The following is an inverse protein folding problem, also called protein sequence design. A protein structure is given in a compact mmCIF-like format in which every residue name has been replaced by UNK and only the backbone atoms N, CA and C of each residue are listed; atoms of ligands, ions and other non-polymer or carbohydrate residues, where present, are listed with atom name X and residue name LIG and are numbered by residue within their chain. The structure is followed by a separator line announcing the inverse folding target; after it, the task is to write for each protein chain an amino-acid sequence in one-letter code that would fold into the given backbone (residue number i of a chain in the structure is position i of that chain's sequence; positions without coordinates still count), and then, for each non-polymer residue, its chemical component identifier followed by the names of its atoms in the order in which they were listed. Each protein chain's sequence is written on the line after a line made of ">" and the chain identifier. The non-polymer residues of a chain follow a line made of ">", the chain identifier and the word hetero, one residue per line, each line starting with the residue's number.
data_IF_930851600283
#
_entry.id   IF_930851600283
#
_cell.length_a   1.000
_cell.length_b   1.000
_cell.length_c   1.000
_cell.angle_alpha   90.00
_cell.angle_beta   90.00
_cell.angle_gamma   90.00
#
_symmetry.space_group_name_H-M   'P 1'
#
loop_
_entity.id
_entity.type
_entity.pdbx_description
1 polymer ?
#
# COMPACT_ATOMS: atom_id res chain seq x y z
N UNK A 1 11.25 -11.61 12.34
CA UNK A 1 10.47 -11.88 13.63
C UNK A 1 10.16 -13.39 13.63
N UNK A 2 11.03 -14.50 14.28
CA UNK A 2 10.89 -15.72 13.68
C UNK A 2 9.48 -16.01 14.95
N UNK A 3 8.16 -16.58 13.97
CA UNK A 3 7.73 -17.09 15.23
C UNK A 3 7.57 -19.00 15.25
N UNK A 4 8.39 -18.75 16.44
CA UNK A 4 8.24 -20.06 17.15
C UNK A 4 6.80 -20.84 17.01
N UNK A 5 6.90 -22.22 16.26
CA UNK A 5 6.19 -23.16 16.53
C UNK A 5 6.41 -24.10 17.17
N UNK A 6 5.52 -23.74 18.31
CA UNK A 6 5.89 -24.92 19.65
C UNK A 6 5.12 -25.93 19.48
N UNK A 7 6.31 -27.18 18.63
CA UNK A 7 6.08 -28.59 18.49
C UNK A 7 5.58 -28.99 20.34
N UNK A 8 4.51 -29.49 21.05
CA UNK A 8 3.63 -29.57 22.17
C UNK A 8 4.16 -31.69 21.75
N UNK A 9 5.12 -32.44 22.05
CA UNK A 9 5.31 -33.72 22.16
C UNK A 9 4.27 -34.33 23.17
N UNK A 10 3.49 -34.54 22.88
CA UNK A 10 2.62 -35.14 23.73
C UNK A 10 2.86 -36.88 23.62
N UNK A 11 4.07 -37.20 24.73
CA UNK A 11 4.13 -38.94 25.06
C UNK A 11 3.29 -39.17 26.07
N UNK A 12 2.26 -39.99 25.42
CA UNK A 12 1.19 -40.64 25.68
C UNK A 12 1.81 -42.32 25.74
N UNK A 13 2.48 -43.08 26.54
CA UNK A 13 2.84 -44.46 26.11
C UNK A 13 1.55 -45.05 26.70
N UNK A 14 0.31 -45.30 25.87
CA UNK A 14 -0.55 -46.78 25.79
C UNK A 14 0.06 -47.64 25.13
N UNK A 15 0.83 -49.20 26.31
CA UNK A 15 0.51 -50.66 25.91
C UNK A 15 -0.75 -50.94 25.48
N UNK A 16 -1.65 -51.36 24.58
CA UNK A 16 -2.40 -52.36 24.34
C UNK A 16 -1.85 -52.90 22.98
N UNK A 17 -2.17 -54.38 22.74
CA UNK A 17 -2.81 -55.37 22.20
C UNK A 17 -2.32 -54.97 20.48
N UNK A 18 -1.22 -56.18 19.68
CA UNK A 18 -1.67 -56.49 18.57
C UNK A 18 -2.47 -56.96 18.01
N UNK A 19 -3.20 -56.03 16.52
CA UNK A 19 -3.48 -56.54 15.26
C UNK A 19 -3.03 -55.55 14.44
N UNK A 20 -2.74 -56.60 13.15
CA UNK A 20 -2.35 -56.01 12.02
C UNK A 20 -3.29 -54.97 11.34
N UNK A 21 -3.72 -53.95 10.57
CA UNK A 21 -3.96 -53.48 9.55
C UNK A 21 -4.58 -52.45 10.03
N UNK A 22 -4.35 -51.72 8.96
CA UNK A 22 -4.77 -50.09 8.79
C UNK A 22 -3.97 -49.03 8.82
N UNK A 23 -2.94 -49.08 8.25
CA UNK A 23 -1.94 -47.62 7.88
C UNK A 23 -2.82 -46.77 7.25
N UNK A 24 -3.93 -46.02 8.02
CA UNK A 24 -4.25 -44.81 7.67
C UNK A 24 -3.64 -43.53 7.33
N UNK A 25 -2.30 -43.43 6.36
CA UNK A 25 -1.31 -42.30 6.59
C UNK A 25 -2.37 -41.01 6.12
N UNK A 26 -2.77 -40.40 7.65
CA UNK A 26 -3.62 -38.78 7.81
C UNK A 26 -1.99 -38.07 7.12
N UNK A 27 -2.16 -37.71 5.86
CA UNK A 27 -1.52 -36.21 5.62
C UNK A 27 -2.26 -35.23 5.96
N UNK A 28 -1.99 -34.97 7.06
CA UNK A 28 -2.11 -33.74 7.41
C UNK A 28 -1.37 -32.59 6.54
N UNK A 29 -1.82 -31.98 5.26
CA UNK A 29 -2.22 -30.63 4.47
C UNK A 29 -2.23 -29.41 5.70
N UNK A 30 -0.91 -29.10 6.48
CA UNK A 30 -0.86 -27.59 6.51
C UNK A 30 -1.05 -26.89 5.49
N UNK A 31 -2.38 -26.43 5.51
CA UNK A 31 -2.34 -25.32 4.26
C UNK A 31 -1.99 -23.82 4.69
N UNK A 32 -0.47 -23.47 4.46
CA UNK A 32 -0.19 -22.52 4.51
C UNK A 32 -0.79 -21.26 3.55
N UNK A 33 -1.73 -20.37 4.68
CA UNK A 33 -2.58 -19.75 3.65
C UNK A 33 -1.07 -18.45 3.55
N UNK A 34 -0.53 -18.68 2.66
CA UNK A 34 0.09 -17.16 2.26
C UNK A 34 -1.32 -15.92 1.91
N UNK A 35 -1.51 -15.05 3.01
CA UNK A 35 -2.03 -14.50 2.62
C UNK A 35 -0.95 -13.29 1.68
N UNK A 36 -1.48 -12.49 0.34
CA UNK A 36 -0.71 -12.14 -0.49
C UNK A 36 -0.85 -10.36 0.90
N UNK A 37 0.08 -9.87 1.14
CA UNK A 37 -0.29 -8.51 2.00
C UNK A 37 -0.32 -7.89 0.99
N UNK A 38 -2.15 -7.67 1.31
CA UNK A 38 -2.64 -6.66 0.72
C UNK A 38 -2.36 -5.20 1.56
N UNK A 39 -1.70 -4.02 0.18
CA UNK A 39 -1.25 -3.03 0.80
C UNK A 39 -2.53 -1.81 1.51
N UNK A 40 -1.98 -1.42 2.93
CA UNK A 40 -2.81 -0.66 3.30
C UNK A 40 -3.30 0.40 3.08
N UNK A 41 -4.99 0.56 3.01
CA UNK A 41 -5.54 1.52 2.10
C UNK A 41 -5.49 2.41 3.76
N UNK A 42 -5.02 3.88 3.52
CA UNK A 42 -5.56 4.92 4.67
C UNK A 42 -5.52 6.42 4.05
N UNK A 43 -5.98 6.60 5.07
CA UNK A 43 -6.76 8.46 4.96
C UNK A 43 -4.91 8.70 4.73
N UNK A 44 -5.13 10.09 3.99
CA UNK A 44 -3.98 11.33 3.97
C UNK A 44 -3.55 12.05 5.46
N UNK A 45 -4.66 12.42 6.33
CA UNK A 45 -4.24 12.43 7.35
C UNK A 45 -3.66 11.43 8.51
N UNK A 46 -3.76 10.22 7.82
CA UNK A 46 -2.93 8.96 8.50
C UNK A 46 -1.16 8.93 8.19
N UNK A 47 -1.23 9.46 7.01
CA UNK A 47 -0.06 9.05 6.20
C UNK A 47 0.92 9.18 7.17
N UNK A 48 1.36 10.21 8.06
CA UNK A 48 2.45 10.32 9.08
C UNK A 48 2.77 9.34 9.86
N UNK A 49 1.60 8.42 9.89
CA UNK A 49 2.18 7.06 11.10
C UNK A 49 2.44 6.06 10.16
N UNK A 50 2.53 6.25 8.55
CA UNK A 50 2.77 4.81 7.97
C UNK A 50 4.43 5.48 7.44
N UNK A 51 5.35 5.98 7.70
CA UNK A 51 6.25 6.71 6.88
C UNK A 51 7.18 5.23 7.22
N UNK A 52 8.05 5.44 6.06
CA UNK A 52 8.68 3.69 5.82
C UNK A 52 8.17 3.08 5.28
N UNK A 53 6.71 2.87 5.43
CA UNK A 53 5.75 1.56 4.89
C UNK A 53 5.15 1.97 3.47
N UNK A 54 5.19 0.96 2.65
CA UNK A 54 4.46 0.94 1.66
C UNK A 54 2.68 0.88 1.43
N UNK A 55 1.71 1.93 1.18
CA UNK A 55 0.64 1.94 1.64
C UNK A 55 0.17 2.45 -0.10
N UNK A 56 -1.68 2.70 0.17
CA UNK A 56 -2.37 2.99 -0.56
C UNK A 56 -2.80 4.56 0.20
N UNK A 57 -2.67 5.82 -0.39
CA UNK A 57 -2.90 7.03 0.82
C UNK A 57 -3.85 7.22 -0.04
N UNK A 58 -5.32 7.60 0.30
CA UNK A 58 -6.64 7.91 -0.18
C UNK A 58 -6.61 9.39 0.49
N UNK A 59 -7.63 10.29 0.04
CA UNK A 59 -7.05 11.74 0.12
C UNK A 59 -8.52 12.82 -0.71
N UNK A 60 -8.97 13.82 -0.80
CA UNK A 60 -9.55 14.97 -1.66
C UNK A 60 -8.38 15.45 -1.60
N UNK A 61 -7.97 15.70 -3.18
CA UNK A 61 -6.50 16.86 -3.71
C UNK A 61 -7.03 18.29 -3.52
N UNK A 62 -6.33 18.57 -2.93
CA UNK A 62 -6.62 20.17 -2.31
C UNK A 62 -6.04 20.95 -3.14
N UNK A 63 -5.04 20.76 -4.01
CA UNK A 63 -3.94 21.64 -4.96
C UNK A 63 -3.52 20.49 -5.73
N UNK A 64 -2.83 21.06 -7.15
CA UNK A 64 -2.14 20.79 -8.39
C UNK A 64 -1.41 21.74 -8.28
N UNK A 65 0.02 21.84 -8.24
CA UNK A 65 0.91 22.47 -8.32
C UNK A 65 2.10 21.83 -9.44
N UNK A 66 2.26 22.35 -10.77
CA UNK A 66 2.97 21.65 -12.23
C UNK A 66 3.86 23.07 -12.20
N UNK A 67 5.27 22.83 -12.12
CA UNK A 67 6.23 23.36 -12.14
C UNK A 67 6.59 23.81 -13.86
N UNK A 68 7.32 24.65 -14.42
CA UNK A 68 7.94 24.41 -16.05
C UNK A 68 8.59 23.74 -16.38
N UNK A 69 9.35 23.51 -15.50
CA UNK A 69 10.21 21.96 -15.53
C UNK A 69 9.73 20.57 -15.67
N UNK A 70 7.95 20.83 -15.55
CA UNK A 70 7.25 19.22 -15.41
C UNK A 70 7.14 18.77 -14.09
N UNK A 71 7.90 19.29 -13.15
CA UNK A 71 7.64 18.58 -11.45
C UNK A 71 5.84 19.21 -11.38
N UNK A 72 5.87 18.11 -10.49
CA UNK A 72 4.25 18.17 -10.19
C UNK A 72 3.96 18.13 -8.46
N UNK A 73 3.48 18.39 -8.16
CA UNK A 73 2.85 18.41 -6.24
C UNK A 73 1.45 18.24 -6.21
N UNK A 74 1.04 16.98 -5.62
CA UNK A 74 -0.45 16.87 -5.72
C UNK A 74 -0.67 17.20 -3.94
N UNK A 75 -1.05 18.17 -3.40
CA UNK A 75 -1.48 18.42 -2.29
C UNK A 75 -2.49 17.97 -1.59
N UNK A 76 -2.98 16.55 -0.74
CA UNK A 76 -3.94 16.32 0.07
C UNK A 76 -4.17 16.88 1.15
N UNK A 77 -5.58 17.49 1.19
CA UNK A 77 -6.25 17.77 2.92
C UNK A 77 -6.20 19.54 2.55
N UNK A 78 -5.08 19.66 2.57
CA UNK A 78 -4.80 21.38 2.06
C UNK A 78 -3.95 21.29 1.34
N UNK A 79 -3.88 23.01 1.27
CA UNK A 79 -2.82 23.94 -0.35
C UNK A 79 -1.46 23.33 0.68
N UNK A 80 -0.25 23.70 0.29
CA UNK A 80 0.90 24.47 0.34
C UNK A 80 0.79 25.06 1.08
N UNK A 81 1.65 25.45 2.38
CA UNK A 81 2.62 24.02 3.05
C UNK A 81 1.81 23.48 3.70
N UNK A 82 0.62 23.89 4.03
CA UNK A 82 -0.02 22.96 5.28
C UNK A 82 -1.13 22.32 4.93
N UNK A 83 -0.98 21.47 3.60
CA UNK A 83 -0.78 19.40 3.23
C UNK A 83 -0.64 18.66 4.20
N UNK A 84 -1.91 18.11 4.47
CA UNK A 84 -1.84 16.44 4.81
C UNK A 84 -0.79 15.40 5.21
N UNK A 85 -0.84 15.18 3.23
CA UNK A 85 0.29 14.51 2.29
C UNK A 85 0.31 15.20 0.69
N UNK A 86 1.47 14.56 0.43
CA UNK A 86 1.62 15.17 -0.67
C UNK A 86 2.17 14.14 -1.89
N UNK A 87 1.80 14.01 -3.31
CA UNK A 87 2.39 13.18 -4.20
C UNK A 87 3.29 13.47 -4.96
N UNK A 88 4.04 13.49 -4.95
CA UNK A 88 5.57 13.98 -5.80
C UNK A 88 5.84 13.51 -6.78
N UNK A 89 5.83 14.33 -8.42
CA UNK A 89 6.43 13.89 -9.53
C UNK A 89 7.54 14.76 -9.81
N UNK A 90 8.40 13.78 -10.16
CA UNK A 90 9.44 14.12 -10.76
C UNK A 90 9.56 14.35 -12.13
N UNK A 91 10.23 15.97 -13.23
CA UNK A 91 10.30 16.18 -14.20
C UNK A 91 10.74 14.73 -14.90
N UNK A 92 10.44 15.01 -15.98
CA UNK A 92 10.88 13.54 -16.53
C UNK A 92 10.65 12.22 -16.77
N UNK A 93 9.11 11.99 -15.69
CA UNK A 93 9.34 11.01 -14.93
C UNK A 93 8.05 10.43 -15.94
N UNK A 94 7.86 9.49 -16.37
CA UNK A 94 6.74 8.78 -17.07
C UNK A 94 4.79 9.11 -17.13
N UNK A 95 5.22 9.70 -15.84
CA UNK A 95 3.55 10.66 -15.55
C UNK A 95 3.54 11.48 -16.51
N UNK A 96 2.28 11.13 -17.31
CA UNK A 96 1.74 12.22 -18.06
C UNK A 96 1.55 13.38 -16.99
N UNK A 97 2.73 14.58 -17.20
CA UNK A 97 2.33 15.73 -15.87
C UNK A 97 0.88 16.55 -16.15
N UNK A 98 0.58 16.77 -17.70
CA UNK A 98 -0.37 18.17 -18.29
C UNK A 98 -1.63 18.05 -17.83
N UNK A 99 -2.03 17.52 -18.59
CA UNK A 99 -3.31 18.07 -18.27
C UNK A 99 -4.27 17.09 -17.71
N UNK A 100 -4.15 15.75 -17.22
CA UNK A 100 -4.80 15.09 -16.30
C UNK A 100 -4.39 15.13 -15.35
N UNK A 101 -3.30 15.36 -13.95
CA UNK A 101 -3.24 15.63 -13.04
C UNK A 101 -3.52 17.16 -12.71
N UNK A 102 -3.82 17.98 -13.41
CA UNK A 102 -4.62 19.21 -13.36
C UNK A 102 -5.81 19.31 -12.90
N UNK A 103 -6.24 18.12 -13.71
CA UNK A 103 -7.68 18.22 -13.38
C UNK A 103 -8.25 16.90 -11.97
N UNK A 104 -7.41 16.73 -11.46
CA UNK A 104 -7.45 16.05 -10.27
C UNK A 104 -7.66 16.62 -9.08
N UNK A 105 -7.40 18.10 -9.25
CA UNK A 105 -7.85 18.81 -7.72
C UNK A 105 -9.29 18.86 -7.48
N UNK A 106 -9.75 19.08 -6.58
CA UNK A 106 -11.13 18.55 -6.33
C UNK A 106 -11.72 17.08 -5.98
N UNK A 107 -10.90 16.62 -6.48
CA UNK A 107 -11.43 14.79 -6.38
C UNK A 107 -10.61 14.31 -5.63
N UNK A 108 -11.34 13.31 -5.28
CA UNK A 108 -10.89 12.29 -4.07
C UNK A 108 -10.06 11.05 -5.25
N UNK A 109 -8.72 10.84 -4.64
CA UNK A 109 -7.92 10.02 -5.43
C UNK A 109 -7.38 9.37 -4.45
N UNK A 110 -6.77 7.82 -4.44
CA UNK A 110 -5.59 7.12 -3.99
C UNK A 110 -3.92 7.58 -4.94
N UNK A 111 -3.19 8.05 -3.66
CA UNK A 111 -1.46 7.41 -4.55
C UNK A 111 -1.26 5.95 -3.32
N UNK A 112 -0.61 5.33 -4.27
CA UNK A 112 0.29 4.08 -3.89
C UNK A 112 1.78 4.41 -3.76
N UNK A 113 2.56 3.55 -3.05
CA UNK A 113 4.07 3.73 -2.73
C UNK A 113 4.61 3.78 -1.63
N UNK A 114 5.92 3.84 -1.27
CA UNK A 114 6.56 4.00 -0.34
C UNK A 114 6.47 5.03 0.48
N UNK A 115 5.85 5.91 1.78
CA UNK A 115 5.45 6.97 2.22
C UNK A 115 6.76 7.34 2.85
N UNK A 116 7.34 8.49 2.44
CA UNK A 116 8.85 9.23 2.62
C UNK A 116 8.59 10.33 3.56
N UNK A 117 9.52 11.18 4.44
CA UNK A 117 9.12 12.48 4.70
C UNK A 117 9.84 13.23 4.29
N UNK A 118 9.34 14.43 3.86
CA UNK A 118 10.06 15.06 2.80
C UNK A 118 9.69 17.11 3.53
N UNK A 119 10.45 17.63 4.06
CA UNK A 119 10.63 18.57 5.09
C UNK A 119 9.67 18.40 6.32
N UNK A 120 9.76 17.38 6.87
CA UNK A 120 8.70 17.09 8.06
C UNK A 120 7.04 16.82 7.38
N UNK A 121 7.04 16.86 6.19
CA UNK A 121 5.29 16.43 5.78
C UNK A 121 5.91 14.98 4.90
N UNK A 122 4.85 13.93 4.83
CA UNK A 122 4.59 12.57 4.58
C UNK A 122 4.81 12.95 2.76
N UNK A 123 4.99 12.36 2.06
CA UNK A 123 5.21 12.42 0.88
C UNK A 123 5.32 10.82 -0.03
N UNK A 124 4.91 10.47 -1.32
CA UNK A 124 4.85 9.14 -2.54
C UNK A 124 5.44 10.12 -3.53
N UNK A 125 6.49 9.73 -3.86
CA UNK A 125 7.15 9.86 -5.17
C UNK A 125 6.27 9.14 -5.92
N UNK A 126 5.56 9.76 -6.70
CA UNK A 126 5.02 8.90 -8.00
C UNK A 126 6.04 8.87 -9.04
N UNK A 127 6.17 7.43 -9.91
CA UNK A 127 6.79 7.53 -10.63
C UNK A 127 6.52 6.85 -12.03
N UNK A 128 5.15 6.37 -11.67
CA UNK A 128 4.05 5.91 -12.60
C UNK A 128 3.01 6.34 -12.48
N UNK A 129 2.27 6.62 -13.34
CA UNK A 129 0.58 7.04 -13.89
C UNK A 129 0.01 5.99 -13.01
N UNK A 130 0.39 4.38 -12.96
CA UNK A 130 -0.61 3.21 -12.10
C UNK A 130 -0.46 3.85 -11.04
N UNK A 131 0.35 4.36 -10.63
CA UNK A 131 0.50 4.75 -8.74
C UNK A 131 -0.72 5.24 -8.63
N UNK A 132 -1.28 6.40 -9.42
CA UNK A 132 -2.86 6.84 -8.74
C UNK A 132 -3.81 6.41 -9.25
N UNK A 133 -4.75 6.21 -8.43
CA UNK A 133 -6.11 5.78 -8.51
C UNK A 133 -6.97 6.64 -8.65
N UNK A 134 -7.73 6.23 -9.54
CA UNK A 134 -8.98 7.27 -9.64
C UNK A 134 -8.89 8.66 -11.18
N UNK A 135 -7.20 8.31 -11.65
CA UNK A 135 -7.02 8.88 -12.98
C UNK A 135 -7.68 8.20 -13.75
N UNK A 136 -7.92 6.86 -14.13
CA UNK A 136 -8.14 6.31 -15.05
C UNK A 136 -9.56 6.14 -15.06
N UNK A 137 -10.08 6.19 -14.20
CA UNK A 137 -11.92 6.19 -13.64
C UNK A 137 -12.60 7.58 -14.40
N UNK A 138 -11.79 8.22 -15.32
CA UNK A 138 -12.35 9.05 -15.87
C UNK A 138 -12.69 8.82 -17.80
N UNK A 139 -12.27 7.53 -18.32
CA UNK A 139 -11.78 7.10 -19.12
C UNK A 139 -13.42 5.93 -20.10
N UNK A 140 -14.35 5.94 -18.89
CA UNK A 140 -15.18 5.61 -19.29
C UNK A 140 -16.95 6.18 -19.04
N UNK A 141 -16.74 7.30 -19.82
CA UNK A 141 -18.15 7.62 -19.84
C UNK A 141 -18.36 8.16 -21.49
#
# INVERSE_FOLDING_TARGET
>A
MLLHCKLIAIQGYIRIGMHPMFAVLGLLLCSVTTRADELPVIKDSEAVQYVGKNAEVRGLVASVTISPLGTAFISFGREYPNQTFAGFISAGSKVDTDQRIATLQGKMIGITGTIELHQGKPEIKVTSGDQIKGLNSQLVQ
#
